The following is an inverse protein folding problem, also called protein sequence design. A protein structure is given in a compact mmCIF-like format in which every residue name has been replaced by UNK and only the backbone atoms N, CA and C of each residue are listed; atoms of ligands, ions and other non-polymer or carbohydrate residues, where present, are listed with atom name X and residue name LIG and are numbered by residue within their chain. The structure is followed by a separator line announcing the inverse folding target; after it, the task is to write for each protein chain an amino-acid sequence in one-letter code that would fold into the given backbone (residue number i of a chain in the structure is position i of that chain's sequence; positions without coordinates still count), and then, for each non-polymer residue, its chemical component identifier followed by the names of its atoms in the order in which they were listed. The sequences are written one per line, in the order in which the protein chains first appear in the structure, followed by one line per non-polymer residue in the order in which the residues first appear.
data_IF_223778514433
#
_entry.id   IF_223778514433
#
_cell.length_a   1.000
_cell.length_b   1.000
_cell.length_c   1.000
_cell.angle_alpha   90.00
_cell.angle_beta   90.00
_cell.angle_gamma   90.00
#
_symmetry.space_group_name_H-M   'P 1'
#
loop_
_entity.id
_entity.type
_entity.pdbx_description
1 polymer ?
#
# COMPACT_ATOMS: atom_id res chain seq x y z
N UNK A 1 25.43 16.94 -21.40
CA UNK A 1 24.55 17.59 -20.32
C UNK A 1 24.95 19.05 -20.36
N UNK A 2 24.68 19.93 -21.88
CA UNK A 2 25.55 21.29 -22.11
C UNK A 2 24.57 21.77 -22.41
N UNK A 3 23.26 21.76 -22.30
CA UNK A 3 21.96 22.74 -22.67
C UNK A 3 22.27 23.40 -21.78
N UNK A 4 22.06 25.29 -22.21
CA UNK A 4 21.38 26.11 -21.10
C UNK A 4 20.86 25.86 -20.12
N UNK A 5 19.45 25.33 -20.76
CA UNK A 5 18.11 24.54 -19.66
C UNK A 5 19.04 23.23 -18.86
N UNK A 6 19.47 22.74 -18.97
CA UNK A 6 20.05 21.67 -18.10
C UNK A 6 20.81 21.94 -17.18
N UNK A 7 21.78 23.38 -17.78
CA UNK A 7 22.88 23.99 -16.81
C UNK A 7 21.89 24.41 -15.70
N UNK A 8 21.10 25.33 -16.32
CA UNK A 8 19.97 26.58 -15.24
C UNK A 8 19.16 25.27 -14.17
N UNK A 9 18.91 24.09 -14.66
CA UNK A 9 17.67 22.82 -13.87
C UNK A 9 19.36 22.63 -12.54
N UNK A 10 20.29 22.57 -13.31
CA UNK A 10 21.45 21.73 -12.26
C UNK A 10 21.86 22.97 -10.72
N UNK A 11 21.95 24.23 -11.44
CA UNK A 11 22.24 25.22 -10.89
C UNK A 11 20.86 25.65 -9.80
N UNK A 12 19.90 25.59 -10.02
CA UNK A 12 18.95 25.78 -9.03
C UNK A 12 18.12 24.52 -8.27
N UNK A 13 18.03 24.07 -8.24
CA UNK A 13 17.78 22.35 -7.66
C UNK A 13 18.65 21.55 -7.40
N UNK A 14 19.86 21.48 -7.98
CA UNK A 14 20.81 20.67 -7.39
C UNK A 14 22.13 21.69 -6.64
N UNK A 15 22.72 21.90 -7.11
CA UNK A 15 23.62 23.22 -6.38
C UNK A 15 23.01 23.93 -5.54
N UNK A 16 21.46 24.98 -5.49
CA UNK A 16 20.76 25.29 -4.74
C UNK A 16 20.65 24.92 -3.93
N UNK A 17 19.33 25.82 -2.93
CA UNK A 17 17.88 25.32 -1.98
C UNK A 17 16.71 24.90 -2.57
N UNK A 18 16.79 25.88 -3.99
CA UNK A 18 15.30 25.09 -4.31
C UNK A 18 14.96 23.93 -4.00
N UNK A 19 13.92 23.00 -3.25
CA UNK A 19 13.29 21.72 -3.78
C UNK A 19 12.99 21.37 -4.70
N UNK A 20 13.40 20.42 -5.84
CA UNK A 20 12.97 19.45 -6.84
C UNK A 20 11.87 20.06 -7.07
N UNK A 21 11.47 20.31 -8.48
CA UNK A 21 10.21 20.88 -8.98
C UNK A 21 9.47 19.47 -9.36
N UNK A 22 9.20 18.48 -8.70
CA UNK A 22 8.86 16.94 -8.75
C UNK A 22 7.33 16.97 -9.50
N UNK A 23 6.64 17.94 -9.10
CA UNK A 23 4.94 18.22 -9.45
C UNK A 23 4.92 18.43 -10.67
N UNK A 24 5.66 19.35 -11.41
CA UNK A 24 5.61 19.46 -12.83
C UNK A 24 6.38 18.83 -13.50
N UNK A 25 7.83 18.35 -13.19
CA UNK A 25 8.10 17.14 -13.91
C UNK A 25 8.01 16.08 -13.91
N UNK A 26 6.92 15.65 -13.37
CA UNK A 26 6.05 14.74 -13.35
C UNK A 26 4.91 14.68 -14.42
N UNK A 27 3.96 16.33 -13.90
CA UNK A 27 3.30 16.33 -14.85
C UNK A 27 3.32 15.73 -16.70
N UNK A 28 4.73 16.23 -16.92
CA UNK A 28 4.91 15.89 -18.32
C UNK A 28 4.80 14.40 -18.75
N UNK A 29 4.51 13.59 -17.88
CA UNK A 29 4.66 12.17 -18.04
C UNK A 29 3.27 11.60 -17.84
N UNK A 30 2.14 12.68 -17.15
CA UNK A 30 0.78 12.63 -16.70
C UNK A 30 1.20 11.79 -15.70
N UNK A 31 1.67 12.12 -14.66
CA UNK A 31 1.88 11.70 -13.57
C UNK A 31 1.57 12.51 -12.51
N UNK A 32 0.90 12.60 -11.73
CA UNK A 32 0.15 13.95 -10.46
C UNK A 32 1.34 13.27 -9.19
N UNK A 33 1.50 14.31 -9.08
CA UNK A 33 2.69 14.59 -7.28
C UNK A 33 2.12 15.33 -6.66
N UNK A 34 1.64 14.46 -5.12
CA UNK A 34 1.22 15.42 -3.86
C UNK A 34 1.71 15.58 -2.87
N UNK A 35 1.86 15.84 -2.26
CA UNK A 35 2.84 15.31 -0.23
C UNK A 35 1.50 16.11 0.11
N UNK A 36 1.31 15.37 1.67
CA UNK A 36 1.29 15.28 3.00
C UNK A 36 -0.31 15.03 2.52
N UNK A 37 -0.87 14.38 1.72
CA UNK A 37 -2.59 14.02 1.31
C UNK A 37 -2.69 12.64 2.20
N UNK A 38 -4.32 13.22 2.90
CA UNK A 38 -4.75 12.07 3.44
C UNK A 38 -6.25 11.26 2.41
N UNK A 39 -5.95 9.99 1.73
CA UNK A 39 -6.52 9.16 1.26
C UNK A 39 -7.80 8.66 2.32
N UNK A 40 -8.59 8.05 1.59
CA UNK A 40 -9.33 6.69 2.03
C UNK A 40 -9.60 5.68 1.28
N UNK A 41 -9.03 4.43 1.94
CA UNK A 41 -8.71 3.49 1.07
C UNK A 41 -9.06 2.14 2.18
N UNK A 42 -9.01 1.28 1.22
CA UNK A 42 -8.91 -0.23 2.16
C UNK A 42 -8.22 -0.80 2.90
N UNK A 43 -7.68 -1.27 3.99
CA UNK A 43 -6.13 -2.12 4.02
C UNK A 43 -6.39 -3.15 5.59
N UNK A 44 -5.62 -3.84 5.54
CA UNK A 44 -5.57 -4.70 5.87
C UNK A 44 -5.45 -4.60 7.80
N UNK A 45 -5.66 -3.61 8.30
CA UNK A 45 -5.75 -3.16 9.29
C UNK A 45 -4.95 -2.39 10.30
N UNK A 46 -3.38 -1.65 9.39
CA UNK A 46 -2.35 -1.74 9.50
C UNK A 46 -1.87 -2.24 10.99
N UNK A 47 -1.84 -3.30 11.09
CA UNK A 47 -1.13 -4.33 11.56
C UNK A 47 0.07 -4.36 11.08
N UNK A 48 1.45 -4.53 12.09
CA UNK A 48 2.64 -5.17 11.63
C UNK A 48 2.74 -6.26 11.41
N UNK A 49 3.12 -6.54 10.44
CA UNK A 49 3.38 -7.95 10.11
C UNK A 49 4.47 -8.24 9.32
N UNK A 50 4.94 -10.11 9.72
CA UNK A 50 6.48 -11.11 9.66
C UNK A 50 6.34 -11.96 8.86
N UNK A 51 7.21 -12.57 8.51
CA UNK A 51 7.36 -14.07 8.60
C UNK A 51 7.81 -14.44 9.42
N UNK A 52 6.74 -16.04 9.81
CA UNK A 52 7.53 -16.61 11.05
C UNK A 52 8.11 -18.02 9.71
N UNK A 53 9.68 -18.41 10.00
CA UNK A 53 10.31 -19.12 9.43
C UNK A 53 9.97 -20.84 10.07
N UNK A 54 9.04 -20.69 10.88
CA UNK A 54 8.99 -22.58 11.59
C UNK A 54 7.80 -23.06 11.06
N UNK A 55 6.39 -22.06 10.91
CA UNK A 55 5.30 -22.24 10.28
C UNK A 55 5.32 -21.80 9.24
N UNK A 56 6.07 -21.32 8.20
CA UNK A 56 6.54 -20.54 6.82
C UNK A 56 5.03 -19.38 6.78
N UNK A 57 4.57 -18.79 7.79
CA UNK A 57 3.31 -18.45 7.58
C UNK A 57 3.74 -16.90 7.73
N UNK A 58 2.49 -15.99 6.94
CA UNK A 58 2.70 -14.50 7.68
C UNK A 58 1.78 -14.24 8.94
N UNK A 59 2.50 -13.37 9.87
CA UNK A 59 2.12 -13.16 10.77
C UNK A 59 2.05 -11.63 11.63
N UNK A 60 0.99 -11.72 12.45
CA UNK A 60 1.36 -10.49 13.16
C UNK A 60 2.20 -10.19 14.34
N UNK A 61 2.84 -9.71 14.04
CA UNK A 61 4.09 -8.93 14.91
C UNK A 61 3.68 -8.09 16.05
N UNK A 62 3.07 -7.04 15.58
CA UNK A 62 2.90 -5.97 16.43
C UNK A 62 1.34 -5.52 15.63
N UNK A 63 -0.18 -5.34 16.76
CA UNK A 63 -1.09 -4.69 16.68
C UNK A 63 -1.71 -3.81 17.22
N UNK A 64 -0.50 -2.97 18.22
CA UNK A 64 -0.66 -2.12 18.63
C UNK A 64 -1.49 -0.74 18.00
N UNK A 65 -0.29 -0.46 17.20
CA UNK A 65 -0.53 0.24 16.34
C UNK A 65 -1.74 0.04 14.89
N UNK A 66 -2.92 -0.80 15.38
CA UNK A 66 -3.81 -1.34 14.29
C UNK A 66 -4.86 -0.24 13.92
N UNK A 67 -5.30 0.20 12.95
CA UNK A 67 -6.34 1.01 12.88
C UNK A 67 -7.75 0.62 13.06
N UNK A 68 -9.03 1.56 12.82
CA UNK A 68 -9.92 0.83 13.75
C UNK A 68 -10.51 -0.13 12.94
N UNK A 69 -10.34 -0.68 11.57
CA UNK A 69 -10.32 -1.85 10.21
C UNK A 69 -9.78 -2.99 11.44
N UNK A 70 -8.35 -2.87 11.44
CA UNK A 70 -7.86 -4.18 12.33
C UNK A 70 -8.39 -4.39 14.07
N UNK A 71 -8.66 -3.25 14.35
CA UNK A 71 -9.16 -3.44 15.52
C UNK A 71 -10.84 -4.34 15.42
N UNK A 72 -11.18 -4.02 14.85
CA UNK A 72 -12.70 -4.15 14.21
C UNK A 72 -12.84 -5.75 14.06
N UNK A 73 -11.26 -6.32 13.14
CA UNK A 73 -11.08 -7.31 12.67
C UNK A 73 -10.68 -8.67 14.25
N UNK A 74 -10.36 -7.57 15.30
CA UNK A 74 -9.45 -8.26 16.35
C UNK A 74 -8.22 -8.63 16.00
N UNK A 75 -7.66 -8.53 15.20
CA UNK A 75 -6.28 -8.99 15.70
C UNK A 75 -5.80 -8.59 16.76
N UNK A 76 -4.56 -10.02 16.79
CA UNK A 76 -4.07 -9.92 18.06
C UNK A 76 -2.56 -10.44 17.57
N UNK A 77 -1.32 -10.24 18.62
CA UNK A 77 0.29 -10.17 18.33
C UNK A 77 0.21 -11.64 18.07
N UNK A 78 1.41 -12.11 17.19
CA UNK A 78 1.17 -13.50 16.98
C UNK A 78 -0.19 -14.53 16.70
N UNK A 79 -0.86 -13.61 15.58
CA UNK A 79 -1.78 -14.33 14.98
C UNK A 79 -0.76 -14.83 13.33
N UNK A 80 -0.89 -16.26 13.47
CA UNK A 80 -0.33 -16.68 12.42
C UNK A 80 -2.00 -16.17 10.70
N UNK A 81 -1.36 -15.89 10.31
CA UNK A 81 -2.87 -15.59 8.96
C UNK A 81 -2.96 -16.80 8.09
N UNK A 82 -4.10 -17.12 7.73
CA UNK A 82 -4.16 -18.29 7.04
C UNK A 82 -4.93 -18.35 5.45
N UNK A 83 -5.93 -17.52 6.08
CA UNK A 83 -6.96 -16.87 4.96
C UNK A 83 -7.51 -15.25 5.02
N UNK A 84 -7.50 -14.88 3.71
CA UNK A 84 -8.30 -13.86 3.87
C UNK A 84 -9.54 -13.88 2.75
N UNK A 85 -10.97 -14.01 2.37
CA UNK A 85 -11.66 -14.10 2.49
C UNK A 85 -12.41 -15.71 1.70
N UNK A 86 -11.77 -16.49 2.41
CA UNK A 86 -11.34 -17.78 1.77
C UNK A 86 -9.89 -18.08 0.66
N UNK A 87 -9.66 -17.15 0.23
CA UNK A 87 -8.06 -17.59 -0.41
C UNK A 87 -6.82 -17.54 0.73
N UNK A 88 -5.98 -18.90 0.70
CA UNK A 88 -5.01 -19.05 1.84
C UNK A 88 -4.01 -18.01 1.44
N UNK A 89 -3.83 -17.43 2.12
CA UNK A 89 -2.43 -16.52 2.54
C UNK A 89 -1.13 -17.22 2.69
N UNK A 90 -0.36 -17.11 1.57
CA UNK A 90 1.79 -17.47 1.54
C UNK A 90 2.00 -16.17 1.55
N UNK A 91 3.04 -16.35 1.96
CA UNK A 91 4.32 -15.47 1.82
C UNK A 91 4.34 -14.80 0.41
N UNK A 92 4.21 -15.86 -0.85
CA UNK A 92 4.00 -15.26 -1.78
C UNK A 92 3.34 -14.84 -2.48
N UNK A 93 1.99 -15.04 -1.96
CA UNK A 93 0.81 -14.84 -2.81
C UNK A 93 0.25 -13.07 -1.84
N UNK A 94 1.09 -12.80 -0.60
CA UNK A 94 0.47 -12.13 -0.02
C UNK A 94 0.22 -10.63 -0.34
N UNK A 95 1.21 -10.03 -1.00
CA UNK A 95 0.73 -9.19 -2.08
C UNK A 95 0.05 -8.76 -2.74
N UNK A 96 -0.18 -9.96 -3.54
CA UNK A 96 -1.37 -9.97 -4.43
C UNK A 96 -2.74 -10.15 -4.06
N UNK A 97 -2.85 -10.65 -2.46
CA UNK A 97 -4.31 -10.61 -1.94
C UNK A 97 -4.36 -9.97 -1.30
N UNK A 98 -3.27 -8.49 -0.89
CA UNK A 98 -3.41 -7.79 -0.36
C UNK A 98 -3.62 -6.38 -1.23
N UNK A 99 -3.56 -6.23 -2.38
CA UNK A 99 -3.21 -5.60 -3.91
C UNK A 99 -4.88 -5.62 -4.06
N UNK A 100 -5.48 -6.94 -4.34
CA UNK A 100 -6.69 -7.18 -4.61
C UNK A 100 -8.21 -7.29 -3.74
N UNK A 101 -7.39 -7.72 -2.34
CA UNK A 101 -8.40 -7.15 -1.29
C UNK A 101 -8.96 -5.52 -1.43
N UNK A 102 -7.35 -4.59 -1.59
CA UNK A 102 -8.06 -3.09 -1.73
C UNK A 102 -8.67 -2.52 -2.86
N UNK A 103 -8.41 -3.37 -4.18
CA UNK A 103 -9.00 -2.86 -5.35
C UNK A 103 -10.28 -3.28 -5.79
N UNK A 104 -10.52 -4.48 -4.89
CA UNK A 104 -12.12 -5.02 -5.14
C UNK A 104 -13.10 -5.30 -3.98
N UNK A 105 -12.40 -4.46 -2.77
CA UNK A 105 -13.86 -4.74 -1.99
C UNK A 105 -14.34 -3.18 -1.98
N UNK A 106 -15.34 -3.37 -1.39
CA UNK A 106 -16.43 -2.03 -1.38
C UNK A 106 -16.79 -1.51 0.07
N UNK A 107 -17.36 -0.65 0.66
CA UNK A 107 -17.43 -0.79 1.99
C UNK A 107 -18.90 -1.72 2.39
N UNK A 108 -19.09 -1.80 3.49
CA UNK A 108 -19.65 -2.88 3.64
C UNK A 108 -19.85 -4.67 3.52
N UNK A 109 -18.76 -4.65 2.50
CA UNK A 109 -18.67 -6.37 2.17
C UNK A 109 -18.03 -7.07 3.86
N UNK A 110 -18.23 -7.97 3.55
CA UNK A 110 -18.04 -9.06 4.88
C UNK A 110 -16.54 -9.80 4.80
N UNK A 111 -15.65 -8.89 5.50
CA UNK A 111 -14.20 -9.48 5.83
C UNK A 111 -14.20 -10.61 6.56
N UNK A 112 -13.46 -11.39 6.26
CA UNK A 112 -13.16 -13.17 7.08
C UNK A 112 -11.66 -13.67 6.66
N UNK A 113 -11.31 -13.17 7.75
CA UNK A 113 -9.60 -13.40 7.94
C UNK A 113 -9.64 -14.87 9.15
N UNK A 114 -9.00 -16.23 8.32
CA UNK A 114 -8.80 -17.09 8.95
C UNK A 114 -7.56 -16.99 9.72
N UNK A 115 -7.43 -17.22 11.31
CA UNK A 115 -5.96 -16.59 11.62
C UNK A 115 -5.87 -18.29 12.82
N UNK A 116 -4.42 -18.47 12.97
CA UNK A 116 -4.37 -19.36 13.60
C UNK A 116 -3.67 -18.34 15.01
N UNK A 117 -3.84 -18.85 16.39
CA UNK A 117 -3.44 -17.40 17.57
C UNK A 117 -3.29 -19.00 18.55
N UNK A 118 -1.96 -18.40 19.60
CA UNK A 118 -2.23 -19.36 21.09
C UNK A 118 -2.90 -18.52 21.85
N UNK A 119 -3.87 -19.87 22.35
CA UNK A 119 -4.62 -19.04 23.44
C UNK A 119 -4.18 -20.07 24.81
N UNK A 120 -3.43 -19.44 26.47
CA UNK A 120 -3.36 -20.80 27.19
C UNK A 120 -2.79 -21.56 26.41
N UNK A 121 -1.13 -21.41 25.97
CA UNK A 121 -0.54 -22.28 25.40
C UNK A 121 -0.92 -23.37 24.69
N UNK A 122 -2.13 -23.51 23.80
CA UNK A 122 -2.82 -23.59 22.66
C UNK A 122 -3.06 -23.46 21.79
N UNK A 123 -3.08 -24.18 20.68
CA UNK A 123 -3.19 -23.34 19.22
C UNK A 123 -4.22 -23.81 18.89
N UNK A 124 -4.99 -22.50 18.62
CA UNK A 124 -6.62 -22.85 17.85
C UNK A 124 -6.67 -22.15 16.96
N UNK A 125 -7.54 -22.60 15.75
CA UNK A 125 -7.68 -21.69 14.15
C UNK A 125 -8.80 -20.57 14.97
N UNK A 126 -8.99 -19.49 14.49
CA UNK A 126 -10.15 -18.21 14.85
C UNK A 126 -10.26 -17.93 13.32
N UNK A 127 -11.61 -17.39 13.44
CA UNK A 127 -12.28 -16.88 12.08
C UNK A 127 -12.84 -15.07 12.72
N UNK A 128 -12.03 -14.28 12.51
CA UNK A 128 -12.33 -13.07 12.58
C UNK A 128 -13.11 -12.58 11.35
N UNK A 129 -13.59 -11.82 11.73
CA UNK A 129 -14.99 -11.19 10.85
C UNK A 129 -15.46 -9.37 11.45
N UNK A 130 -15.47 -8.92 10.55
CA UNK A 130 -15.70 -7.14 10.07
C UNK A 130 -16.72 -6.80 8.85
N UNK A 131 -16.81 -5.94 9.21
CA UNK A 131 -17.31 -4.92 7.40
C UNK A 131 -16.52 -4.42 7.32
N UNK A 132 -16.11 -4.02 6.03
CA UNK A 132 -14.82 -3.33 5.37
C UNK A 132 -15.19 -2.30 5.45
N UNK A 133 -14.43 -1.08 6.03
CA UNK A 133 -14.76 0.29 6.21
C UNK A 133 -13.68 1.01 5.26
N UNK A 134 -13.54 1.98 4.69
CA UNK A 134 -12.77 3.00 4.20
C UNK A 134 -11.73 3.96 5.56
N UNK A 135 -10.42 3.53 5.53
CA UNK A 135 -9.78 3.84 6.73
C UNK A 135 -8.83 5.31 5.96
N UNK A 136 -8.71 5.98 6.91
CA UNK A 136 -7.64 7.45 6.20
C UNK A 136 -6.22 6.61 6.71
N UNK A 137 -5.37 7.06 5.79
CA UNK A 137 -4.06 7.02 5.65
C UNK A 137 -3.15 8.31 5.02
N UNK A 138 -2.62 8.66 5.86
CA UNK A 138 -1.38 9.85 5.44
C UNK A 138 -0.13 9.25 4.73
N UNK A 139 -0.24 9.69 3.74
CA UNK A 139 0.78 9.62 2.37
C UNK A 139 1.62 10.84 2.04
N UNK A 140 2.90 10.92 3.00
CA UNK A 140 3.72 11.95 2.74
C UNK A 140 3.95 12.43 1.41
N UNK A 141 3.80 11.33 0.41
CA UNK A 141 3.94 11.14 -1.04
C UNK A 141 2.85 10.52 -1.70
N UNK A 142 2.18 10.96 -2.70
CA UNK A 142 1.68 10.23 -3.38
C UNK A 142 1.99 10.47 -4.97
N UNK A 143 1.76 9.41 -5.69
CA UNK A 143 2.32 8.94 -7.51
C UNK A 143 0.85 8.51 -7.64
N UNK A 144 0.59 9.13 -8.15
CA UNK A 144 -1.01 8.53 -9.28
C UNK A 144 -0.24 8.59 -10.75
N UNK A 145 -1.07 7.82 -11.64
CA UNK A 145 -1.23 7.66 -12.79
C UNK A 145 -2.73 8.84 -13.46
N UNK A 146 -2.64 10.02 -13.43
CA UNK A 146 -3.15 11.04 -14.13
C UNK A 146 -4.32 10.03 -15.69
N UNK A 147 -5.33 10.02 -14.60
CA UNK A 147 -6.19 9.26 -15.55
C UNK A 147 -7.26 9.95 -17.23
N UNK A 148 -6.74 11.52 -16.92
CA UNK A 148 -6.93 11.81 -18.04
C UNK A 148 -5.58 12.54 -18.64
N UNK A 149 -4.53 11.72 -18.74
CA UNK A 149 -3.18 12.19 -19.54
C UNK A 149 -3.44 12.41 -20.91
N UNK A 150 -3.08 13.48 -21.72
CA UNK A 150 -2.91 13.52 -23.10
C UNK A 150 -2.03 11.94 -23.66
N UNK A 151 -2.11 11.99 -25.28
CA UNK A 151 -1.44 11.01 -25.72
C UNK A 151 0.17 11.37 -25.46
N UNK A 152 -0.17 12.52 -25.60
CA UNK A 152 1.78 13.10 -25.43
C UNK A 152 2.62 12.74 -24.64
N UNK A 153 2.04 13.02 -23.29
CA UNK A 153 1.94 12.82 -22.04
C UNK A 153 2.27 10.73 -21.36
N UNK A 154 1.24 9.91 -22.55
CA UNK A 154 1.18 8.68 -22.29
C UNK A 154 2.10 8.62 -23.26
N UNK A 155 2.65 8.73 -24.09
CA UNK A 155 3.67 8.17 -24.85
C UNK A 155 4.95 8.66 -24.31
N UNK A 156 5.19 9.83 -23.67
CA UNK A 156 6.73 10.17 -22.99
C UNK A 156 6.63 8.94 -21.85
N UNK A 157 5.48 9.09 -20.87
CA UNK A 157 5.67 8.10 -20.05
C UNK A 157 5.93 6.38 -20.11
N UNK A 158 5.45 5.82 -21.26
CA UNK A 158 6.14 4.58 -22.03
C UNK A 158 7.50 4.73 -22.37
N UNK A 159 8.23 5.81 -23.00
CA UNK A 159 9.39 5.79 -23.30
C UNK A 159 10.21 5.74 -21.79
N UNK A 160 9.77 6.74 -20.91
CA UNK A 160 10.60 6.64 -20.01
C UNK A 160 10.53 5.27 -19.13
N UNK A 161 9.16 4.89 -19.06
CA UNK A 161 9.45 3.46 -18.30
C UNK A 161 9.96 2.22 -18.87
N UNK A 162 9.72 2.16 -20.09
CA UNK A 162 10.56 1.14 -20.81
C UNK A 162 9.29 0.04 -21.44
N UNK A 163 7.79 0.84 -20.84
CA UNK A 163 6.94 -0.09 -21.47
C UNK A 163 6.87 0.32 -23.33
N UNK A 164 7.32 -0.89 -23.35
CA UNK A 164 7.14 -1.19 -25.17
C UNK A 164 5.43 -1.65 -25.25
#
# INVERSE_FOLDING_TARGET
LSSPNIREFFTNYVEGSNPLPLKELLSKVGIDYQTDVIVKEFNLGRVALGYNPESKRMFVIDASNANEFGKQLGFKNNDEILSLNGAEVTPENFRQITEDFKNNTKVGDKVEVIVERKVKGNTKTQKLKAKAILVEQKKPILLEFNPNASPDQLQLRNYWLGAK
#
